data_IF_479229465511
#
_entry.id   IF_479229465511
#
_cell.length_a   1.000
_cell.length_b   1.000
_cell.length_c   1.000
_cell.angle_alpha   90.00
_cell.angle_beta   90.00
_cell.angle_gamma   90.00
#
_symmetry.space_group_name_H-M   'P 1'
#
loop_
_entity.id
_entity.type
_entity.pdbx_description
1 polymer ?
#
# COMPACT_ATOMS: atom_id res chain seq x y z
N UNK A 1 -9.21 7.74 -8.22
CA UNK A 1 -9.50 7.87 -6.86
C UNK A 1 -8.90 9.61 -6.31
N UNK A 2 -9.92 9.73 -5.40
CA UNK A 2 -10.43 11.47 -4.59
C UNK A 2 -9.71 11.23 -3.55
N UNK A 3 -10.17 10.67 -2.19
CA UNK A 3 -9.41 10.33 -1.57
C UNK A 3 -8.22 9.99 -1.04
N UNK A 4 -7.22 9.06 -1.42
CA UNK A 4 -5.66 8.66 -1.61
C UNK A 4 -5.23 9.58 -2.23
N UNK A 5 -5.54 9.91 -3.19
CA UNK A 5 -4.99 11.80 -3.99
C UNK A 5 -4.90 12.79 -2.91
N UNK A 6 -5.76 12.83 -1.68
CA UNK A 6 -5.55 13.77 -1.49
C UNK A 6 -4.98 14.31 -0.43
N UNK A 7 -4.23 15.99 -0.27
CA UNK A 7 -2.59 16.08 0.31
C UNK A 7 -2.68 15.77 1.82
N UNK A 8 -4.19 15.70 2.38
CA UNK A 8 -4.44 15.88 3.58
C UNK A 8 -4.33 14.36 4.30
N UNK A 9 -4.70 13.14 3.60
CA UNK A 9 -4.72 12.04 3.72
C UNK A 9 -3.39 11.03 4.00
N UNK A 10 -3.24 11.39 5.11
CA UNK A 10 -1.78 11.10 5.85
C UNK A 10 -1.55 9.42 6.31
N UNK A 11 -2.47 8.51 6.06
CA UNK A 11 -2.60 7.20 6.34
C UNK A 11 -4.06 6.50 5.43
N UNK A 12 -3.89 5.00 5.33
CA UNK A 12 -4.69 4.28 5.16
C UNK A 12 -4.88 2.93 5.65
N UNK A 13 -6.20 3.17 6.55
CA UNK A 13 -6.26 1.82 7.09
C UNK A 13 -7.19 0.98 6.24
N UNK A 14 -6.45 -0.64 5.50
CA UNK A 14 -6.99 -1.00 4.80
C UNK A 14 -6.76 -2.94 5.02
N UNK A 15 -7.66 -3.62 4.62
CA UNK A 15 -7.52 -4.64 4.75
C UNK A 15 -6.80 -5.25 4.13
N UNK A 16 -5.66 -4.72 3.45
CA UNK A 16 -4.53 -5.03 2.56
C UNK A 16 -4.83 -6.04 1.18
N UNK A 17 -6.49 -6.12 0.56
CA UNK A 17 -6.16 -6.18 -0.60
C UNK A 17 -5.66 -6.08 -1.28
N UNK A 18 -4.94 -6.60 -2.57
CA UNK A 18 -4.29 -5.69 -3.53
C UNK A 18 -4.12 -4.75 -4.53
N UNK A 19 -5.57 -4.78 -5.09
CA UNK A 19 -5.75 -3.82 -5.48
C UNK A 19 -5.89 -2.70 -4.41
N UNK A 20 -6.32 -2.32 -3.07
CA UNK A 20 -6.02 -1.26 -1.99
C UNK A 20 -4.23 -0.91 -2.09
N UNK A 21 -3.69 -2.11 -1.50
CA UNK A 21 -2.69 -1.59 -2.05
C UNK A 21 -1.69 -1.30 -2.70
N UNK A 22 -2.18 -1.40 -4.10
CA UNK A 22 -1.58 -0.89 -5.10
C UNK A 22 -1.92 0.69 -5.25
N UNK A 23 -3.47 1.05 -5.15
CA UNK A 23 -3.84 1.83 -4.98
C UNK A 23 -3.37 3.25 -4.27
N UNK A 24 -2.76 2.69 -2.82
CA UNK A 24 -2.02 3.64 -1.75
C UNK A 24 -0.72 4.09 -1.94
N UNK A 25 -0.13 2.95 -2.61
CA UNK A 25 1.35 2.92 -3.15
C UNK A 25 1.41 4.07 -4.61
N UNK A 26 0.68 3.82 -5.07
CA UNK A 26 0.36 4.87 -6.46
C UNK A 26 -0.16 6.38 -6.11
N UNK A 27 -0.22 6.63 -4.69
CA UNK A 27 -0.72 7.88 -4.42
C UNK A 27 0.25 8.20 -3.28
N UNK A 28 1.21 7.45 -2.90
CA UNK A 28 2.42 7.80 -1.52
C UNK A 28 1.76 7.58 -0.55
N UNK A 29 0.70 6.61 -0.14
CA UNK A 29 0.33 6.66 0.67
C UNK A 29 0.29 5.55 1.94
N UNK A 30 1.13 5.76 3.23
CA UNK A 30 1.23 4.18 3.64
C UNK A 30 0.19 3.91 4.60
N UNK A 31 0.13 2.54 4.50
CA UNK A 31 -0.92 1.52 5.04
C UNK A 31 -0.58 1.25 6.98
N UNK A 32 -2.23 1.29 7.20
CA UNK A 32 -2.13 0.56 8.51
C UNK A 32 -3.32 -1.01 7.97
N UNK A 33 -2.14 -1.78 8.29
CA UNK A 33 -3.19 -3.43 7.70
C UNK A 33 -3.80 -4.15 8.53
N UNK A 34 -5.13 -4.68 7.85
CA UNK A 34 -6.05 -5.34 8.83
C UNK A 34 -6.60 -6.41 8.17
N UNK A 35 -5.82 -7.69 7.63
CA UNK A 35 -5.81 -8.12 6.97
C UNK A 35 -7.18 -9.15 7.64
N UNK A 36 -7.95 -9.28 6.31
CA UNK A 36 -9.02 -10.38 6.78
C UNK A 36 -9.13 -11.79 6.49
N UNK A 37 -9.07 -11.85 5.19
CA UNK A 37 -8.73 -13.29 4.41
C UNK A 37 -8.06 -13.44 3.79
N UNK A 38 -8.18 -14.66 2.78
CA UNK A 38 -7.63 -14.93 1.38
C UNK A 38 -5.89 -14.60 1.54
N UNK A 39 -5.50 -14.03 0.59
CA UNK A 39 -4.50 -13.53 0.54
C UNK A 39 -3.43 -12.40 0.96
N UNK A 40 -4.81 -11.95 1.47
CA UNK A 40 -4.37 -10.17 2.63
C UNK A 40 -3.49 -10.47 3.58
N UNK A 41 -3.35 -11.54 4.23
CA UNK A 41 -2.31 -12.16 4.82
C UNK A 41 -0.49 -11.96 4.55
N UNK A 42 -0.79 -12.53 3.43
CA UNK A 42 0.61 -12.31 2.19
C UNK A 42 1.14 -10.91 2.02
N UNK A 43 -0.31 -10.54 1.96
CA UNK A 43 0.44 -9.10 1.12
C UNK A 43 0.54 -7.96 2.37
N UNK A 44 -0.14 -8.29 3.57
CA UNK A 44 0.38 -7.43 4.60
C UNK A 44 1.64 -7.88 5.14
N UNK A 45 1.96 -8.84 5.27
CA UNK A 45 3.26 -9.20 5.39
C UNK A 45 4.61 -8.77 4.11
N UNK A 46 4.03 -8.79 3.10
CA UNK A 46 4.96 -7.86 1.88
C UNK A 46 4.58 -6.37 2.45
N UNK A 47 4.24 -5.65 1.98
CA UNK A 47 3.84 -4.29 2.68
C UNK A 47 4.40 -3.79 4.40
N UNK A 48 4.72 -4.98 4.93
CA UNK A 48 5.27 -4.76 6.43
C UNK A 48 6.91 -4.92 6.34
N UNK A 49 7.60 -5.47 5.01
CA UNK A 49 8.70 -6.06 4.66
C UNK A 49 9.39 -4.95 3.88
N UNK A 50 8.58 -4.36 2.89
CA UNK A 50 8.75 -2.98 2.15
C UNK A 50 8.78 -1.88 3.04
N UNK A 51 8.45 -1.72 4.31
CA UNK A 51 8.23 -0.70 4.87
C UNK A 51 7.58 0.38 5.01
N UNK A 52 6.10 -0.10 4.41
CA UNK A 52 5.08 1.12 3.87
C UNK A 52 3.48 0.38 5.10
N UNK A 53 3.65 -0.52 5.54
CA UNK A 53 3.11 -0.87 6.65
C UNK A 53 3.12 -1.26 7.52
N UNK A 54 2.40 -0.91 8.82
CA UNK A 54 2.05 -1.34 10.13
C UNK A 54 0.71 -2.19 10.39
N UNK A 55 1.53 -3.66 10.62
CA UNK A 55 -0.02 -4.17 10.98
C UNK A 55 -0.87 -4.00 12.32
N UNK A 56 -1.97 -3.70 11.87
CA UNK A 56 -2.75 -3.71 12.99
C UNK A 56 -3.05 -4.46 14.03
N UNK A 57 -3.74 -5.70 12.85
CA UNK A 57 -4.38 -6.75 13.33
C UNK A 57 -4.41 -8.03 12.39
N UNK A 58 -4.82 -9.14 12.59
CA UNK A 58 -5.23 -10.23 11.82
C UNK A 58 -6.53 -10.46 12.04
N UNK A 59 -7.41 -10.52 11.03
CA UNK A 59 -8.87 -11.00 11.37
C UNK A 59 -8.81 -12.70 11.54
N UNK A 60 -9.76 -12.78 12.41
CA UNK A 60 -10.33 -14.54 12.34
C UNK A 60 -11.51 -14.99 11.92
N UNK A 61 -12.14 -16.02 11.66
CA UNK A 61 -13.57 -16.62 11.38
C UNK A 61 -14.24 -15.93 12.29
N UNK A 62 -13.71 -16.55 13.54
CA UNK A 62 -14.41 -16.17 15.11
C UNK A 62 -14.76 -14.59 15.86
N UNK A 63 -13.70 -13.93 15.69
CA UNK A 63 -13.71 -12.30 15.73
C UNK A 63 -12.53 -11.56 15.21
N UNK A 64 -12.94 -10.68 14.73
CA UNK A 64 -12.17 -9.71 14.22
C UNK A 64 -11.65 -8.10 15.49
N UNK A 65 -12.44 -8.48 16.62
CA UNK A 65 -12.26 -7.61 17.94
C UNK A 65 -10.39 -7.08 17.59
N UNK A 66 -10.49 -5.62 17.67
CA UNK A 66 -9.09 -4.73 17.55
C UNK A 66 -9.32 -3.76 19.34
N UNK A 67 -8.02 -4.38 20.22
CA UNK A 67 -8.70 -3.09 21.60
C UNK A 67 -8.19 -1.91 20.49
N UNK A 68 -8.67 -0.60 21.32
CA UNK A 68 -8.69 0.52 20.68
C UNK A 68 -7.66 1.33 21.07
N UNK A 69 -6.52 0.65 21.96
CA UNK A 69 -5.63 1.08 21.89
C UNK A 69 -4.49 0.49 20.99
N UNK A 70 -4.42 -0.65 20.65
CA UNK A 70 -3.54 -1.07 19.23
C UNK A 70 -3.98 0.10 18.13
N UNK A 71 -5.04 0.22 17.85
CA UNK A 71 -5.35 1.40 16.93
C UNK A 71 -4.76 2.26 17.16
N UNK A 72 -4.91 3.27 17.99
CA UNK A 72 -3.99 4.86 18.50
C UNK A 72 -2.74 4.34 18.60
N UNK A 73 -2.36 3.63 18.83
CA UNK A 73 -0.82 3.17 18.37
C UNK A 73 -0.14 3.06 17.24
N UNK A 74 -1.23 2.09 16.40
CA UNK A 74 -1.14 1.89 15.34
C UNK A 74 -1.02 3.53 13.84
N UNK A 75 -2.26 4.20 14.48
CA UNK A 75 -2.12 5.90 14.28
C UNK A 75 -1.14 6.59 14.49
N UNK A 76 -0.72 6.62 15.67
CA UNK A 76 0.44 7.13 16.01
C UNK A 76 1.79 6.99 15.19
N UNK A 77 1.90 5.59 15.15
CA UNK A 77 3.42 5.38 14.67
C UNK A 77 3.17 5.65 13.06
N UNK A 78 2.12 5.45 12.52
CA UNK A 78 2.25 6.30 11.08
C UNK A 78 2.05 7.83 10.83
N UNK A 79 1.10 7.95 11.25
CA UNK A 79 0.70 9.51 11.08
C UNK A 79 1.50 10.54 12.39
N UNK A 80 2.04 10.02 13.30
CA UNK A 80 2.60 10.83 14.29
C UNK A 80 4.07 11.50 13.92
N UNK A 81 5.01 11.88 14.34
CA UNK A 81 5.93 12.32 14.48
C UNK A 81 6.94 11.37 15.06
N UNK A 82 7.04 10.99 14.40
CA UNK A 82 7.81 9.24 14.56
C UNK A 82 8.67 8.82 13.67
N UNK A 83 9.91 8.20 13.80
CA UNK A 83 11.04 7.90 12.63
C UNK A 83 10.39 7.64 11.98
N UNK A 84 9.62 6.05 12.36
CA UNK A 84 8.77 5.24 11.61
C UNK A 84 7.92 5.15 10.96
N UNK A 85 7.38 7.01 11.00
CA UNK A 85 6.50 7.19 10.27
C UNK A 85 6.65 7.87 9.15
N UNK A 86 8.04 8.82 9.56
CA UNK A 86 8.71 9.42 8.88
C UNK A 86 9.23 8.74 7.44
N UNK A 87 10.15 7.16 7.89
CA UNK A 87 10.90 6.41 6.99
C UNK A 87 9.73 5.87 5.52
N UNK A 88 7.91 5.85 6.73
CA UNK A 88 7.14 5.19 5.58
C UNK A 88 7.06 6.03 4.75
N UNK A 89 6.66 7.19 5.12
CA UNK A 89 6.30 8.10 4.10
C UNK A 89 7.79 8.39 2.95
N UNK A 90 8.66 8.56 3.27
CA UNK A 90 9.96 8.57 2.29
C UNK A 90 9.75 7.32 1.22
N UNK A 91 9.47 6.51 1.82
CA UNK A 91 9.83 4.59 1.28
C UNK A 91 8.62 4.95 0.25
N UNK A 92 6.83 5.10 0.24
CA UNK A 92 5.52 5.53 -0.34
C UNK A 92 5.98 6.15 -1.65
N UNK A 93 6.36 7.80 -1.25
CA UNK A 93 6.82 8.93 -1.81
C UNK A 93 8.08 7.58 -3.32
N UNK A 94 8.64 7.22 -2.85
CA UNK A 94 10.11 6.63 -3.59
C UNK A 94 9.08 5.64 -4.69
N UNK A 95 8.56 4.61 -4.25
CA UNK A 95 7.00 3.56 -4.92
C UNK A 95 6.40 4.32 -5.72
N UNK A 96 5.95 5.21 -5.10
CA UNK A 96 5.00 6.09 -5.79
C UNK A 96 5.31 6.89 -7.44
N UNK A 97 6.31 7.11 -7.12
CA UNK A 97 7.46 7.36 -8.40
C UNK A 97 8.02 6.17 -9.39
N UNK A 98 8.38 5.33 -8.44
CA UNK A 98 8.90 4.29 -9.37
C UNK A 98 7.64 3.66 -9.92
N UNK A 99 6.04 3.53 -10.17
CA UNK A 99 5.02 3.29 -10.21
C UNK A 99 4.36 3.93 -11.32
N UNK A 100 4.72 4.84 -11.21
CA UNK A 100 4.24 6.64 -12.35
C UNK A 100 5.49 5.77 -13.39
N UNK A 101 6.92 6.00 -13.18
CA UNK A 101 7.89 5.77 -14.04
C UNK A 101 7.80 4.40 -14.56
N UNK A 102 6.95 3.44 -14.32
CA UNK A 102 6.97 2.17 -14.62
C UNK A 102 5.79 2.46 -15.84
N UNK A 103 5.09 3.19 -16.38
CA UNK A 103 3.86 3.48 -17.01
C UNK A 103 3.95 4.79 -18.38
N UNK A 104 5.54 5.19 -17.95
CA UNK A 104 6.04 6.68 -19.11
C UNK A 104 6.10 5.87 -19.97
N UNK A 105 5.77 6.15 -21.64
CA UNK A 105 6.10 5.88 -22.66
C UNK A 105 6.68 7.05 -23.45
N UNK A 106 7.93 6.73 -24.50
CA UNK A 106 8.77 5.32 -24.10
C UNK A 106 9.53 5.42 -22.90
N UNK A 107 9.96 3.81 -22.91
CA UNK A 107 10.98 3.50 -21.57
C UNK A 107 10.40 2.98 -20.09
N UNK A 108 8.93 2.98 -19.99
CA UNK A 108 8.57 2.52 -18.87
C UNK A 108 8.40 1.09 -18.98
N UNK A 109 8.97 0.39 -17.61
CA UNK A 109 8.93 -1.30 -18.03
C UNK A 109 7.59 -1.65 -17.89
N UNK A 110 6.36 -1.06 -17.64
CA UNK A 110 5.31 -1.88 -17.56
C UNK A 110 4.64 -1.30 -18.97
N UNK A 111 4.53 -0.13 -19.29
CA UNK A 111 4.14 0.22 -20.90
C UNK A 111 5.17 -0.99 -21.76
N UNK A 112 6.23 -1.00 -21.75
CA UNK A 112 7.10 -1.99 -22.59
C UNK A 112 6.72 -3.45 -22.38
N UNK A 113 6.07 -3.83 -21.40
CA UNK A 113 5.53 -5.03 -20.98
C UNK A 113 4.20 -5.48 -21.55
N UNK A 114 3.35 -4.71 -21.60
CA UNK A 114 2.30 -4.67 -22.17
C UNK A 114 2.00 -4.56 -23.33
N UNK A 115 3.26 -3.37 -24.56
CA UNK A 115 3.15 -3.30 -25.80
C UNK A 115 3.97 -5.06 -26.63
N UNK A 116 4.79 -4.82 -25.55
CA UNK A 116 5.18 -6.69 -26.17
C UNK A 116 4.29 -7.68 -25.71
N UNK A 117 3.54 -7.84 -24.90
CA UNK A 117 2.09 -8.73 -25.30
C UNK A 117 1.37 -8.32 -25.88
N UNK A 118 0.96 -6.97 -26.08
CA UNK A 118 0.10 -6.50 -27.65
C UNK A 118 0.52 -7.28 -29.04
N UNK A 119 1.98 -6.96 -28.82
CA UNK A 119 2.89 -7.54 -30.46
C UNK A 119 2.82 -8.86 -30.15
N UNK A 120 2.62 -9.75 -29.42
CA UNK A 120 2.77 -11.40 -29.49
C UNK A 120 1.02 -11.67 -29.55
N UNK A 121 -0.12 -10.99 -29.14
CA UNK A 121 -1.25 -11.50 -29.58
C UNK A 121 -1.65 -10.95 -31.04
N UNK A 122 -1.46 -9.51 -31.56
CA UNK A 122 -2.15 -9.22 -32.69
C UNK A 122 -1.53 -9.89 -33.80
N UNK A 123 -2.13 -10.46 -34.80
CA UNK A 123 -1.57 -11.08 -35.82
C UNK A 123 -1.36 -10.45 -36.87
#
# INVERSE_FOLDING_TARGET
MRILSHPSTGAFLSHCGWNSVLESLSRGVPLIGWPLGAEQFFNANLAVEWGVCVELARGNLESSAVESRAVVEAERTVMGDTAKGDEMRRVVAAIARTMEAAWEAPGGSAAESLEGFLRCVEP
#
